data_IF_303205314404
#
_entry.id   IF_303205314404
#
_cell.length_a   1.000
_cell.length_b   1.000
_cell.length_c   1.000
_cell.angle_alpha   90.00
_cell.angle_beta   90.00
_cell.angle_gamma   90.00
#
_symmetry.space_group_name_H-M   'P 1'
#
loop_
_entity.id
_entity.type
_entity.pdbx_description
1 polymer ?
#
# COMPACT_ATOMS: atom_id res chain seq x y z
N UNK A 1 6.69 5.30 -6.12
CA UNK A 1 5.30 5.26 -5.95
C UNK A 1 4.28 5.15 -6.99
N UNK A 2 3.58 3.93 -7.19
CA UNK A 2 2.78 3.40 -8.43
C UNK A 2 1.17 4.45 -8.09
N UNK A 3 1.38 5.35 -8.86
CA UNK A 3 -0.13 5.88 -9.04
C UNK A 3 -0.78 5.26 -9.82
N UNK A 4 -1.05 3.76 -10.45
CA UNK A 4 -1.81 3.37 -11.31
C UNK A 4 -3.39 2.56 -10.08
N UNK A 5 -3.14 2.61 -8.97
CA UNK A 5 -4.13 2.63 -8.08
C UNK A 5 -5.03 3.37 -7.69
N UNK A 6 -4.41 4.67 -7.21
CA UNK A 6 -5.34 5.57 -7.16
C UNK A 6 -6.43 6.19 -8.30
N UNK A 7 -5.34 5.75 -9.54
CA UNK A 7 -6.38 6.48 -10.75
C UNK A 7 -6.74 4.98 -10.81
N UNK A 8 -6.86 4.23 -10.99
CA UNK A 8 -7.93 3.03 -11.66
C UNK A 8 -8.80 3.08 -10.33
N UNK A 9 -9.12 3.69 -9.31
CA UNK A 9 -9.61 3.32 -8.42
C UNK A 9 -10.80 4.15 -8.45
N UNK A 10 -10.27 5.56 -8.58
CA UNK A 10 -11.02 6.66 -8.56
C UNK A 10 -11.75 6.76 -10.02
N UNK A 11 -11.39 6.33 -10.89
CA UNK A 11 -11.75 6.00 -12.02
C UNK A 11 -13.41 4.73 -12.00
N UNK A 12 -13.02 3.78 -11.28
CA UNK A 12 -14.24 2.96 -10.91
C UNK A 12 -15.40 3.30 -9.76
N UNK A 13 -15.22 4.74 -9.17
CA UNK A 13 -15.62 4.44 -8.05
C UNK A 13 -16.80 5.80 -8.86
N UNK A 14 -16.13 6.61 -10.30
CA UNK A 14 -16.70 7.42 -11.05
C UNK A 14 -17.51 6.98 -11.89
N UNK A 15 -17.51 5.63 -12.75
CA UNK A 15 -18.30 4.61 -13.31
C UNK A 15 -19.22 4.05 -12.50
N UNK A 16 -19.15 4.20 -11.15
CA UNK A 16 -20.10 3.04 -10.07
C UNK A 16 -21.29 4.60 -9.88
N UNK A 17 -20.62 5.64 -9.62
CA UNK A 17 -21.59 6.76 -9.16
C UNK A 17 -22.33 7.33 -10.28
N UNK A 18 -21.38 7.31 -11.84
CA UNK A 18 -22.66 7.28 -12.71
C UNK A 18 -23.91 6.41 -13.28
N UNK A 19 -23.58 5.06 -13.23
CA UNK A 19 -24.11 4.13 -12.97
C UNK A 19 -25.39 4.26 -11.91
N UNK A 20 -24.91 4.72 -10.52
CA UNK A 20 -25.90 4.90 -9.99
C UNK A 20 -27.39 5.88 -10.27
N UNK A 21 -26.82 7.15 -10.83
CA UNK A 21 -27.54 8.28 -11.34
C UNK A 21 -28.55 7.93 -12.30
N UNK A 22 -27.86 7.10 -12.88
CA UNK A 22 -28.43 6.71 -14.60
C UNK A 22 -29.38 5.48 -14.36
N UNK A 23 -29.47 4.84 -12.58
CA UNK A 23 -30.08 3.65 -13.28
C UNK A 23 -31.63 3.61 -11.82
N UNK A 24 -30.51 3.93 -10.41
CA UNK A 24 -31.21 3.98 -9.49
C UNK A 24 -31.71 5.06 -8.84
N UNK A 25 -31.26 6.53 -8.91
CA UNK A 25 -31.74 7.70 -8.31
C UNK A 25 -32.97 8.44 -9.45
N UNK A 26 -33.01 8.21 -10.46
CA UNK A 26 -33.61 8.89 -11.74
C UNK A 26 -33.74 10.72 -11.42
N UNK A 27 -33.68 11.18 -10.86
CA UNK A 27 -33.16 12.73 -10.33
C UNK A 27 -31.89 12.21 -11.02
N UNK A 28 -31.30 13.75 -11.64
CA UNK A 28 -30.18 14.71 -12.20
C UNK A 28 -29.29 15.23 -10.86
N UNK A 29 -28.64 14.15 -9.87
CA UNK A 29 -27.87 15.48 -9.11
C UNK A 29 -27.16 15.93 -9.61
N UNK A 30 -27.08 17.22 -8.62
CA UNK A 30 -26.07 18.14 -9.84
C UNK A 30 -24.52 17.47 -9.72
N UNK A 31 -23.98 17.60 -11.16
CA UNK A 31 -22.94 16.64 -11.23
C UNK A 31 -21.86 17.64 -10.53
N UNK A 32 -21.61 18.29 -10.00
CA UNK A 32 -20.47 19.16 -9.04
C UNK A 32 -20.53 18.44 -7.97
N UNK A 33 -21.40 17.70 -7.62
CA UNK A 33 -21.25 17.18 -6.40
C UNK A 33 -20.33 15.90 -6.20
N UNK A 34 -20.69 15.13 -7.78
CA UNK A 34 -20.37 13.64 -8.04
C UNK A 34 -18.86 13.66 -8.63
N UNK A 35 -18.34 14.90 -9.05
CA UNK A 35 -16.89 15.29 -9.06
C UNK A 35 -16.02 15.58 -7.90
N UNK A 36 -17.04 16.43 -7.18
CA UNK A 36 -16.20 16.76 -5.56
C UNK A 36 -15.90 15.33 -4.77
N UNK A 37 -17.09 14.88 -4.94
CA UNK A 37 -16.56 13.26 -4.22
C UNK A 37 -15.76 12.70 -4.99
N UNK A 38 -15.57 12.06 -6.23
CA UNK A 38 -14.57 11.54 -6.85
C UNK A 38 -13.48 12.34 -7.01
N UNK A 39 -12.85 13.43 -6.34
CA UNK A 39 -11.57 14.06 -5.90
C UNK A 39 -11.02 13.80 -4.58
N UNK A 40 -12.22 13.58 -3.33
CA UNK A 40 -11.71 13.80 -2.56
C UNK A 40 -11.23 12.02 -2.55
N UNK A 41 -12.03 10.77 -3.13
CA UNK A 41 -11.71 9.26 -3.07
C UNK A 41 -10.53 9.54 -3.48
N UNK A 42 -9.88 10.24 -4.50
CA UNK A 42 -8.94 10.51 -5.54
C UNK A 42 -7.50 10.53 -4.42
N UNK A 43 -7.52 11.55 -3.57
CA UNK A 43 -6.97 12.57 -2.60
C UNK A 43 -6.83 11.01 -1.46
N UNK A 44 -7.55 10.28 -0.96
CA UNK A 44 -7.77 9.20 0.56
C UNK A 44 -7.08 8.00 -0.59
N UNK A 45 -7.42 8.22 -1.82
CA UNK A 45 -6.53 6.75 -2.26
C UNK A 45 -4.67 7.30 -2.53
N UNK A 46 -4.52 8.41 -2.58
CA UNK A 46 -3.19 8.96 -2.91
C UNK A 46 -2.28 8.95 -1.25
N UNK A 47 -2.89 9.24 -0.28
CA UNK A 47 -3.03 9.05 0.85
C UNK A 47 -2.90 7.71 1.20
N UNK A 48 -3.47 6.60 0.57
CA UNK A 48 -3.30 5.46 1.45
C UNK A 48 -2.53 4.88 0.52
N UNK A 49 -1.90 5.22 -0.99
CA UNK A 49 -0.49 4.62 -1.27
C UNK A 49 0.38 4.74 -0.40
N UNK A 50 0.26 6.50 -0.15
CA UNK A 50 1.74 7.13 0.73
C UNK A 50 2.35 6.22 2.07
N UNK A 51 0.83 6.35 2.84
CA UNK A 51 0.68 5.57 3.95
C UNK A 51 1.45 4.30 3.65
N UNK A 52 0.85 3.40 2.70
CA UNK A 52 1.48 1.82 2.38
C UNK A 52 2.93 1.99 2.42
N UNK A 53 3.21 3.13 0.97
CA UNK A 53 4.97 2.67 0.61
C UNK A 53 5.69 3.12 1.79
N UNK A 54 5.10 3.87 3.01
CA UNK A 54 5.88 4.19 3.86
C UNK A 54 6.37 3.37 5.10
N UNK A 55 5.25 2.46 5.18
CA UNK A 55 4.74 2.31 6.65
C UNK A 55 4.53 0.67 6.45
N UNK A 56 4.85 0.06 5.16
CA UNK A 56 5.05 -1.50 5.02
C UNK A 56 6.17 -2.20 5.40
N UNK A 57 7.32 -1.47 5.14
CA UNK A 57 8.41 -2.01 5.65
C UNK A 57 8.33 -2.37 7.79
N UNK A 58 7.91 -0.95 8.42
CA UNK A 58 7.73 -1.28 9.40
C UNK A 58 7.14 -1.87 9.85
N UNK A 59 5.64 -2.50 8.98
CA UNK A 59 4.79 -3.10 9.86
C UNK A 59 5.32 -4.42 9.46
N UNK A 60 5.79 -4.83 8.44
CA UNK A 60 6.71 -6.34 8.21
C UNK A 60 7.56 -6.76 9.60
N UNK A 61 8.23 -5.68 9.52
CA UNK A 61 9.76 -5.58 10.63
C UNK A 61 8.81 -6.14 11.92
N UNK A 62 7.76 -5.28 12.64
CA UNK A 62 6.88 -5.89 13.68
C UNK A 62 6.20 -7.07 13.55
N UNK A 63 5.57 -7.25 12.40
CA UNK A 63 5.02 -8.87 12.67
C UNK A 63 5.98 -9.83 12.52
N UNK A 64 7.06 -9.79 11.89
CA UNK A 64 8.50 -10.67 11.74
C UNK A 64 9.10 -10.77 13.36
N UNK A 65 8.94 -9.89 14.40
CA UNK A 65 9.38 -9.80 15.59
C UNK A 65 8.49 -10.55 16.12
N UNK A 66 6.84 -10.01 16.00
CA UNK A 66 6.27 -11.13 17.05
C UNK A 66 5.87 -12.49 16.29
N UNK A 67 5.56 -12.78 14.88
CA UNK A 67 5.93 -14.62 14.85
C UNK A 67 7.16 -15.09 15.06
N UNK A 68 8.20 -14.99 15.55
CA UNK A 68 9.55 -15.31 15.42
C UNK A 68 9.51 -16.09 14.39
N UNK A 69 9.32 -15.53 13.12
CA UNK A 69 9.76 -15.95 11.64
C UNK A 69 11.33 -15.51 11.49
N UNK A 70 12.48 -16.09 12.32
CA UNK A 70 13.53 -15.81 11.80
C UNK A 70 13.99 -16.32 10.66
N UNK A 71 13.42 -15.76 9.61
CA UNK A 71 13.99 -16.31 8.14
C UNK A 71 15.39 -15.02 8.21
N UNK A 72 16.63 -15.63 8.96
CA UNK A 72 17.75 -14.96 9.09
C UNK A 72 17.94 -15.19 7.14
N UNK A 73 18.15 -13.79 6.88
CA UNK A 73 18.95 -14.09 5.48
C UNK A 73 19.90 -14.70 5.50
N UNK A 74 19.75 -16.18 4.81
CA UNK A 74 21.00 -16.90 4.62
C UNK A 74 22.08 -16.75 4.09
N UNK A 75 22.73 -15.38 4.27
CA UNK A 75 24.83 -15.19 3.97
C UNK A 75 25.32 -15.01 5.98
N UNK A 76 24.03 -15.48 6.95
CA UNK A 76 24.64 -15.19 8.39
C UNK A 76 24.90 -16.85 8.68
N UNK A 77 24.36 -18.01 7.76
CA UNK A 77 24.50 -19.51 8.05
C UNK A 77 25.93 -19.61 7.08
N UNK A 78 26.58 -18.67 6.15
CA UNK A 78 28.00 -19.70 5.81
C UNK A 78 29.05 -19.16 6.60
N UNK A 79 29.37 -20.39 7.51
CA UNK A 79 29.76 -20.50 8.23
C UNK A 79 29.88 -19.99 9.96
N UNK A 80 29.96 -20.45 10.91
CA UNK A 80 29.97 -20.21 12.18
C UNK A 80 31.39 -19.59 12.25
N UNK A 81 31.68 -17.97 12.50
CA UNK A 81 32.63 -17.33 12.84
C UNK A 81 33.63 -18.41 13.60
N UNK A 82 34.84 -19.00 12.60
CA UNK A 82 35.69 -19.97 13.66
C UNK A 82 36.43 -18.94 13.96
N UNK A 83 37.05 -18.42 15.44
CA UNK A 83 37.78 -18.11 16.17
C UNK A 83 38.65 -18.81 16.14
N UNK A 84 39.36 -19.18 14.94
CA UNK A 84 41.13 -19.92 14.91
C UNK A 84 41.98 -18.32 15.61
N UNK A 85 42.39 -19.01 16.90
CA UNK A 85 43.70 -18.33 16.91
C UNK A 85 44.81 -18.36 16.67
N UNK A 86 44.67 -18.14 15.15
CA UNK A 86 46.25 -17.73 14.78
C UNK A 86 46.41 -16.40 14.59
N UNK A 87 46.98 -15.82 15.79
CA UNK A 87 47.77 -14.04 15.16
C UNK A 87 48.26 -14.50 14.07
N UNK A 88 48.04 -13.48 13.01
CA UNK A 88 48.58 -12.72 11.72
C UNK A 88 49.37 -12.39 12.26
N UNK A 89 51.19 -12.70 12.27
CA UNK A 89 51.96 -11.75 11.81
C UNK A 89 52.32 -11.15 10.26
#
# INVERSE_FOLDING_TARGET
>A
MDFFVPIFASLLFFVVKLLEMKYIDRETKPIKYMVRDTILVFMVACVSVFLYGNYFNTIQGFMGMVTSSRVVPMPALAAPEIFTDAPGF
#
